data_IF_187769739967
#
_entry.id   IF_187769739967
#
_cell.length_a   1.000
_cell.length_b   1.000
_cell.length_c   1.000
_cell.angle_alpha   90.00
_cell.angle_beta   90.00
_cell.angle_gamma   90.00
#
_symmetry.space_group_name_H-M   'P 1'
#
loop_
_entity.id
_entity.type
_entity.pdbx_description
1 polymer ?
#
# COMPACT_ATOMS: atom_id res chain seq x y z
N UNK A 1 -22.49 12.14 83.37
CA UNK A 1 -22.74 13.16 82.35
C UNK A 1 -23.39 12.92 81.10
N UNK A 2 -24.27 12.07 80.77
CA UNK A 2 -25.95 12.66 81.35
C UNK A 2 -25.92 14.33 80.30
N UNK A 3 -26.62 14.94 79.53
CA UNK A 3 -28.22 14.76 79.15
C UNK A 3 -28.60 14.65 78.12
N UNK A 4 -29.70 14.05 77.44
CA UNK A 4 -30.79 13.94 76.20
C UNK A 4 -30.35 15.76 75.12
N UNK A 5 -31.07 14.52 73.90
CA UNK A 5 -31.76 15.39 73.03
C UNK A 5 -33.34 15.76 73.26
N UNK A 6 -34.72 15.69 72.62
CA UNK A 6 -34.52 15.09 71.25
C UNK A 6 -35.75 16.21 70.28
N UNK A 7 -36.25 16.09 69.25
CA UNK A 7 -37.55 16.40 68.48
C UNK A 7 -36.70 17.14 66.70
N UNK A 8 -38.25 16.88 65.80
CA UNK A 8 -38.96 15.57 65.78
C UNK A 8 -39.79 15.41 64.23
N UNK A 9 -40.23 14.59 64.30
CA UNK A 9 -41.75 13.95 63.28
C UNK A 9 -41.72 14.83 62.28
N UNK A 10 -42.40 14.78 61.09
CA UNK A 10 -42.97 13.58 60.57
C UNK A 10 -43.25 13.65 58.32
N UNK A 11 -43.37 12.76 58.38
CA UNK A 11 -44.12 12.06 57.35
C UNK A 11 -44.53 13.25 56.58
N UNK A 12 -44.63 12.48 54.89
CA UNK A 12 -45.90 12.61 53.67
C UNK A 12 -45.37 12.67 52.37
N UNK A 13 -46.06 11.48 51.74
CA UNK A 13 -46.04 11.12 50.81
C UNK A 13 -46.89 11.91 49.81
N UNK A 14 -47.03 11.70 48.55
CA UNK A 14 -47.88 12.47 47.29
C UNK A 14 -48.06 13.36 46.81
N UNK A 15 -47.94 13.45 45.06
CA UNK A 15 -47.73 14.31 44.00
C UNK A 15 -47.20 14.44 43.20
N UNK A 16 -47.53 13.38 42.15
CA UNK A 16 -47.51 14.07 40.45
C UNK A 16 -46.45 13.89 39.75
N UNK A 17 -45.82 12.71 39.10
CA UNK A 17 -46.06 12.51 37.99
C UNK A 17 -46.59 13.08 36.61
N UNK A 18 -45.60 13.17 35.22
CA UNK A 18 -46.05 13.34 34.28
C UNK A 18 -46.08 15.21 33.92
N UNK A 19 -45.16 15.36 33.27
CA UNK A 19 -44.73 16.38 31.41
C UNK A 19 -43.59 16.64 30.88
N UNK A 20 -42.87 15.37 30.46
CA UNK A 20 -42.26 15.83 29.28
C UNK A 20 -42.09 14.62 28.33
N UNK A 21 -43.08 13.66 27.57
CA UNK A 21 -42.85 13.09 26.57
C UNK A 21 -43.97 13.62 25.63
N UNK A 22 -44.43 14.62 25.10
CA UNK A 22 -44.59 14.75 24.16
C UNK A 22 -44.71 16.47 23.34
N UNK A 23 -43.40 16.18 22.89
CA UNK A 23 -43.19 17.63 21.98
C UNK A 23 -42.55 16.75 20.10
N UNK A 24 -42.45 15.61 20.45
CA UNK A 24 -41.79 14.84 19.13
C UNK A 24 -42.74 13.95 18.27
N UNK A 25 -43.90 14.54 18.32
CA UNK A 25 -44.90 14.18 17.21
C UNK A 25 -45.97 14.58 16.15
N UNK A 26 -45.49 15.73 15.73
CA UNK A 26 -46.69 16.60 15.53
C UNK A 26 -45.98 18.40 14.65
N UNK A 27 -45.10 17.71 13.82
CA UNK A 27 -44.63 17.97 12.45
C UNK A 27 -44.52 17.52 11.58
N UNK A 28 -45.89 17.12 10.70
CA UNK A 28 -45.70 16.05 9.71
C UNK A 28 -47.48 16.86 9.15
N UNK A 29 -46.96 17.68 8.11
CA UNK A 29 -48.50 17.50 7.09
C UNK A 29 -48.21 18.85 6.55
N UNK A 30 -48.54 19.26 5.24
CA UNK A 30 -48.14 20.27 4.08
C UNK A 30 -48.78 21.56 3.91
N UNK A 31 -48.51 22.58 3.71
CA UNK A 31 -49.04 23.14 3.16
C UNK A 31 -48.15 23.48 2.14
N UNK A 32 -49.15 23.42 0.51
CA UNK A 32 -49.10 23.70 -0.88
C UNK A 32 -49.30 25.21 -0.86
N UNK A 33 -48.26 25.90 -1.49
CA UNK A 33 -49.20 27.01 -2.63
C UNK A 33 -48.63 26.71 -3.87
N UNK A 34 -49.76 26.64 -5.17
CA UNK A 34 -49.32 27.17 -6.14
C UNK A 34 -49.00 28.15 -6.76
N UNK A 35 -48.18 28.98 -7.26
CA UNK A 35 -47.99 29.67 -8.33
C UNK A 35 -47.57 29.61 -9.39
N UNK A 36 -48.85 30.37 -10.20
CA UNK A 36 -49.08 30.49 -11.73
C UNK A 36 -48.38 31.07 -12.54
N UNK A 37 -47.46 30.68 -13.39
CA UNK A 37 -46.78 31.58 -13.91
C UNK A 37 -47.04 31.11 -15.33
N UNK A 38 -47.47 32.44 -15.89
CA UNK A 38 -48.24 32.65 -17.54
C UNK A 38 -46.94 32.53 -18.79
N UNK A 39 -47.15 31.55 -19.59
CA UNK A 39 -46.33 31.19 -20.83
C UNK A 39 -45.20 32.31 -21.68
N UNK A 40 -44.10 31.41 -22.15
CA UNK A 40 -44.01 31.98 -23.37
C UNK A 40 -43.47 30.77 -23.95
N UNK A 41 -43.84 30.68 -25.43
CA UNK A 41 -43.66 29.43 -26.23
C UNK A 41 -42.51 30.27 -27.28
N UNK A 42 -41.33 30.10 -27.29
CA UNK A 42 -40.52 30.43 -28.83
C UNK A 42 -40.05 29.46 -29.08
N UNK A 43 -40.61 28.66 -30.25
CA UNK A 43 -39.73 28.30 -32.04
C UNK A 43 -38.78 28.69 -32.21
N UNK A 44 -37.39 27.32 -32.55
CA UNK A 44 -36.44 27.68 -33.12
C UNK A 44 -35.92 26.74 -33.26
N UNK A 45 -35.92 26.04 -34.32
CA UNK A 45 -35.24 25.12 -35.27
C UNK A 45 -34.36 24.10 -34.79
N UNK A 46 -33.86 23.08 -35.34
CA UNK A 46 -32.90 21.61 -34.76
C UNK A 46 -31.39 22.35 -35.30
N UNK A 47 -30.55 22.16 -34.09
CA UNK A 47 -28.77 22.58 -33.94
C UNK A 47 -28.36 21.30 -33.96
N UNK A 48 -27.89 20.88 -34.67
CA UNK A 48 -26.97 19.40 -34.92
C UNK A 48 -26.37 18.80 -33.72
N UNK A 49 -26.62 17.70 -33.49
CA UNK A 49 -26.41 16.91 -32.51
C UNK A 49 -25.00 16.69 -32.41
N UNK A 50 -24.22 17.46 -32.14
CA UNK A 50 -22.98 17.16 -31.90
C UNK A 50 -22.68 15.39 -31.13
N UNK A 51 -22.62 14.25 -31.38
CA UNK A 51 -22.49 13.25 -30.52
C UNK A 51 -21.02 13.40 -29.51
N UNK A 52 -21.23 13.60 -28.27
CA UNK A 52 -20.31 13.99 -27.24
C UNK A 52 -19.29 12.09 -27.78
N UNK A 53 -18.31 12.39 -28.48
CA UNK A 53 -17.20 11.47 -28.77
C UNK A 53 -17.25 10.99 -27.31
N UNK A 54 -17.43 9.96 -26.68
CA UNK A 54 -17.11 9.12 -25.68
C UNK A 54 -15.32 8.77 -25.53
N UNK A 55 -14.76 9.92 -25.02
CA UNK A 55 -13.83 9.40 -24.10
C UNK A 55 -13.76 8.68 -23.40
N UNK A 56 -13.78 7.09 -23.75
CA UNK A 56 -13.63 6.52 -22.36
C UNK A 56 -11.98 6.52 -21.33
N UNK A 57 -12.27 7.79 -20.59
CA UNK A 57 -11.12 8.11 -19.73
C UNK A 57 -11.44 6.42 -18.96
N UNK A 58 -10.37 5.55 -19.00
CA UNK A 58 -10.79 4.14 -17.94
C UNK A 58 -10.56 4.43 -16.60
N UNK A 59 -11.82 4.35 -16.00
CA UNK A 59 -11.87 4.83 -14.51
C UNK A 59 -10.50 4.17 -14.17
N UNK A 60 -9.74 5.03 -13.72
CA UNK A 60 -8.85 4.24 -12.39
C UNK A 60 -9.14 3.87 -11.19
N UNK A 61 -8.79 3.35 -10.90
CA UNK A 61 -8.84 2.41 -9.08
C UNK A 61 -10.26 2.05 -8.75
N UNK A 62 -10.79 1.34 -10.15
CA UNK A 62 -12.02 0.36 -10.03
C UNK A 62 -11.66 -1.26 -9.99
N UNK A 63 -11.29 -1.82 -8.85
CA UNK A 63 -11.69 -3.60 -9.02
C UNK A 63 -12.20 -4.01 -9.64
N UNK A 64 -12.48 -5.16 -10.21
CA UNK A 64 -13.27 -5.99 -10.99
C UNK A 64 -14.40 -6.49 -10.14
N UNK A 65 -13.73 -6.83 -8.43
CA UNK A 65 -14.25 -7.82 -7.49
C UNK A 65 -14.44 -6.49 -5.99
N UNK A 66 -15.17 -6.32 -5.65
CA UNK A 66 -15.02 -5.71 -4.43
C UNK A 66 -15.66 -7.00 -2.91
N UNK A 67 -15.62 -6.32 -2.16
CA UNK A 67 -15.66 -7.31 -0.59
C UNK A 67 -14.77 -6.73 0.89
N UNK A 68 -15.65 -7.27 1.74
CA UNK A 68 -14.91 -7.06 2.96
C UNK A 68 -13.66 -8.55 3.46
N UNK A 69 -12.92 -7.84 3.82
CA UNK A 69 -11.72 -8.90 3.91
C UNK A 69 -11.12 -8.68 5.49
N UNK A 70 -10.59 -9.41 6.20
CA UNK A 70 -10.19 -10.11 7.31
C UNK A 70 -8.73 -10.97 7.46
N UNK A 71 -7.25 -10.60 7.79
CA UNK A 71 -6.25 -11.48 7.43
C UNK A 71 -5.74 -11.58 6.33
N UNK A 72 -4.27 -11.86 6.55
CA UNK A 72 -3.63 -11.92 5.24
C UNK A 72 -3.14 -12.98 4.52
N UNK A 73 -3.64 -12.77 3.41
CA UNK A 73 -4.23 -14.03 2.74
C UNK A 73 -3.55 -14.42 0.92
N UNK A 74 -4.26 -15.48 0.36
CA UNK A 74 -4.10 -15.09 -1.33
C UNK A 74 -5.31 -14.04 -1.45
N UNK A 75 -4.71 -13.16 -2.51
CA UNK A 75 -5.95 -12.10 -2.92
C UNK A 75 -6.55 -12.68 -4.03
N UNK A 76 -7.67 -12.00 -3.60
CA UNK A 76 -8.62 -12.89 -4.90
C UNK A 76 -8.56 -12.11 -6.20
N UNK A 77 -8.71 -13.19 -6.69
CA UNK A 77 -8.48 -12.93 -8.29
C UNK A 77 -9.10 -11.67 -8.75
N UNK A 78 -8.77 -10.95 -9.68
CA UNK A 78 -9.41 -9.65 -10.34
C UNK A 78 -9.50 -8.28 -9.11
N UNK A 79 -9.11 -8.60 -7.58
CA UNK A 79 -9.35 -7.52 -6.94
C UNK A 79 -8.07 -6.51 -6.97
N UNK A 80 -6.80 -6.72 -7.73
CA UNK A 80 -5.71 -5.88 -7.55
C UNK A 80 -5.42 -5.93 -8.73
N UNK A 81 -6.10 -5.40 -10.02
CA UNK A 81 -6.13 -5.03 -11.56
C UNK A 81 -4.33 -4.17 -12.00
N UNK A 82 -4.15 -3.61 -11.22
CA UNK A 82 -3.17 -2.85 -10.82
C UNK A 82 -1.71 -3.36 -10.51
N UNK A 83 -1.65 -4.40 -9.94
CA UNK A 83 -0.55 -5.02 -9.67
C UNK A 83 0.55 -5.48 -10.53
N UNK A 84 1.88 -5.38 -10.70
CA UNK A 84 2.28 -5.66 -12.21
C UNK A 84 3.80 -6.26 -11.29
N UNK A 85 4.38 -7.25 -11.72
CA UNK A 85 5.93 -7.41 -11.26
C UNK A 85 6.84 -7.23 -12.13
N UNK A 86 7.73 -6.79 -11.66
CA UNK A 86 9.10 -6.24 -12.82
C UNK A 86 10.20 -7.80 -12.97
N UNK A 87 10.21 -7.67 -13.96
CA UNK A 87 11.24 -9.05 -14.25
C UNK A 87 12.78 -8.26 -14.18
N UNK A 88 13.71 -8.53 -13.81
CA UNK A 88 15.27 -8.59 -14.37
C UNK A 88 15.41 -9.91 -15.22
N UNK A 89 16.11 -9.15 -16.15
CA UNK A 89 16.23 -10.59 -16.72
C UNK A 89 15.56 -12.03 -17.11
N UNK A 90 14.34 -12.12 -17.05
CA UNK A 90 13.48 -13.43 -16.84
C UNK A 90 13.22 -13.57 -15.24
N UNK A 91 13.48 -12.68 -14.30
CA UNK A 91 13.20 -12.98 -12.77
C UNK A 91 12.49 -12.23 -12.20
N UNK A 92 11.63 -12.41 -11.35
CA UNK A 92 10.82 -11.46 -10.77
C UNK A 92 11.83 -10.23 -9.40
N UNK A 93 11.67 -9.92 -9.37
CA UNK A 93 12.87 -9.02 -8.34
C UNK A 93 11.73 -7.72 -7.88
N UNK A 94 10.76 -7.34 -7.83
CA UNK A 94 9.83 -6.04 -7.70
C UNK A 94 9.16 -6.37 -7.79
N UNK A 95 7.80 -5.97 -7.19
CA UNK A 95 6.48 -5.43 -7.22
C UNK A 95 6.46 -4.20 -8.23
N UNK A 96 5.16 -3.92 -8.81
CA UNK A 96 5.16 -2.29 -9.62
C UNK A 96 3.58 -1.97 -9.58
N UNK A 97 3.17 -1.22 -10.23
CA UNK A 97 1.84 -1.04 -10.24
C UNK A 97 1.59 -0.04 -11.62
N UNK A 98 0.81 -0.54 -12.54
CA UNK A 98 0.31 0.56 -13.66
C UNK A 98 -0.37 1.53 -12.95
N UNK A 99 -0.54 2.72 -14.06
CA UNK A 99 -0.84 4.37 -13.44
C UNK A 99 -1.61 4.69 -15.12
N UNK A 100 -1.15 4.16 -15.79
CA UNK A 100 -1.97 4.26 -17.12
C UNK A 100 -1.47 3.60 -18.01
N UNK A 101 -2.09 3.44 -19.01
CA UNK A 101 -2.02 2.90 -20.59
C UNK A 101 -0.64 2.41 -21.10
N UNK A 102 0.48 3.64 -21.07
CA UNK A 102 1.90 3.44 -21.33
C UNK A 102 2.98 3.22 -19.83
N UNK A 103 2.25 3.49 -18.85
CA UNK A 103 2.80 3.80 -17.68
C UNK A 103 2.81 2.95 -16.33
N UNK A 104 4.09 2.58 -15.98
CA UNK A 104 4.28 1.74 -14.57
C UNK A 104 5.05 2.06 -13.64
N UNK A 105 4.77 2.46 -12.26
CA UNK A 105 5.23 2.98 -11.29
C UNK A 105 5.92 1.73 -10.34
N UNK A 106 7.35 1.76 -9.82
CA UNK A 106 8.07 0.94 -8.63
C UNK A 106 8.90 2.11 -8.11
N UNK A 107 9.93 1.30 -7.24
CA UNK A 107 10.88 1.51 -6.63
C UNK A 107 11.97 1.56 -7.07
N UNK A 108 12.86 2.56 -6.74
CA UNK A 108 14.51 3.14 -7.60
C UNK A 108 15.22 1.61 -7.26
N UNK A 109 15.14 1.47 -5.71
CA UNK A 109 16.05 0.24 -5.54
C UNK A 109 16.02 -0.89 -6.45
N UNK A 110 15.09 -1.09 -7.30
CA UNK A 110 14.65 -2.03 -7.94
C UNK A 110 15.41 -2.00 -9.27
N UNK A 111 16.15 -0.80 -9.49
CA UNK A 111 16.49 -0.86 -10.85
C UNK A 111 18.28 -0.17 -10.63
N UNK A 112 18.83 -0.68 -9.49
CA UNK A 112 20.11 -0.16 -8.99
C UNK A 112 21.17 -0.78 -10.07
N UNK A 113 20.72 -2.21 -10.53
CA UNK A 113 22.00 -3.22 -11.55
C UNK A 113 21.54 -2.82 -12.36
N UNK A 114 21.13 -2.25 -13.39
CA UNK A 114 20.83 -1.54 -14.80
C UNK A 114 19.89 -0.51 -14.67
N UNK A 115 20.69 0.27 -15.46
CA UNK A 115 19.54 1.35 -16.33
C UNK A 115 18.61 1.63 -17.78
N UNK A 116 19.35 -0.09 -18.34
CA UNK A 116 19.15 -0.24 -19.29
C UNK A 116 17.64 -0.93 -19.73
N UNK A 117 16.50 -0.10 -20.31
CA UNK A 117 15.18 -0.56 -20.73
C UNK A 117 14.84 -2.00 -21.04
N UNK A 118 15.92 -2.64 -21.47
CA UNK A 118 15.69 -3.86 -22.60
C UNK A 118 16.25 -5.14 -21.41
N UNK A 119 16.81 -4.84 -19.91
CA UNK A 119 17.55 -5.39 -19.17
C UNK A 119 15.32 -6.06 -18.28
N UNK A 120 14.44 -5.25 -18.79
CA UNK A 120 13.56 -5.04 -17.57
C UNK A 120 11.83 -5.47 -18.54
N UNK A 121 11.26 -6.54 -18.14
CA UNK A 121 10.29 -6.86 -18.48
C UNK A 121 8.86 -6.41 -17.22
N UNK A 122 8.14 -6.32 -17.97
CA UNK A 122 6.56 -6.12 -16.53
C UNK A 122 5.71 -7.14 -17.36
N UNK A 123 5.15 -7.87 -16.18
CA UNK A 123 3.80 -8.54 -15.75
C UNK A 123 2.65 -8.19 -15.56
N UNK A 124 1.74 -8.45 -16.05
CA UNK A 124 0.65 -7.57 -15.90
C UNK A 124 -0.86 -8.62 -16.07
N UNK A 125 -1.52 -8.30 -15.25
CA UNK A 125 -2.90 -9.56 -15.53
C UNK A 125 -2.67 -11.12 -15.08
N UNK A 126 -1.53 -11.07 -13.67
CA UNK A 126 -0.85 -12.11 -13.38
C UNK A 126 -1.58 -12.57 -11.66
N UNK A 127 -2.17 -13.73 -11.42
CA UNK A 127 -2.38 -14.36 -10.29
C UNK A 127 -1.31 -15.20 -9.45
N UNK A 128 -1.04 -15.71 -10.70
CA UNK A 128 0.09 -16.92 -10.18
C UNK A 128 1.50 -16.95 -10.92
N UNK A 129 2.12 -16.56 -10.53
CA UNK A 129 3.68 -16.10 -11.19
C UNK A 129 4.13 -17.17 -12.01
N UNK A 130 4.02 -18.63 -11.76
CA UNK A 130 4.15 -19.87 -12.54
C UNK A 130 3.44 -20.14 -13.58
N UNK A 131 2.00 -19.93 -13.46
CA UNK A 131 0.88 -20.13 -13.88
C UNK A 131 0.09 -19.25 -14.91
N UNK A 132 0.52 -18.75 -15.58
CA UNK A 132 0.18 -17.70 -16.74
C UNK A 132 -1.53 -17.50 -17.29
N UNK A 133 -2.23 -17.03 -17.33
CA UNK A 133 -3.35 -17.21 -17.93
C UNK A 133 -3.43 -16.94 -19.32
N UNK A 134 -5.00 -16.48 -20.30
CA UNK A 134 -5.48 -16.13 -21.15
C UNK A 134 -4.91 -15.14 -20.89
N UNK A 135 -5.35 -13.85 -20.18
CA UNK A 135 -5.62 -12.04 -19.22
C UNK A 135 -4.12 -11.78 -19.19
N UNK A 136 -3.09 -13.11 -18.75
CA UNK A 136 -1.50 -12.62 -18.08
C UNK A 136 -0.89 -11.92 -19.97
N UNK A 137 -0.41 -11.26 -19.50
CA UNK A 137 0.77 -9.89 -20.54
C UNK A 137 1.66 -9.55 -19.84
N UNK A 138 3.44 -9.92 -20.99
CA UNK A 138 4.53 -9.42 -20.70
C UNK A 138 4.58 -8.24 -21.99
N UNK A 139 4.81 -7.35 -21.08
CA UNK A 139 5.13 -6.35 -21.55
C UNK A 139 6.62 -5.62 -21.66
N UNK A 140 7.37 -5.07 -22.88
CA UNK A 140 8.62 -4.32 -22.92
C UNK A 140 8.26 -3.13 -22.09
N UNK A 141 9.65 -2.92 -21.42
CA UNK A 141 9.90 -1.17 -21.60
C UNK A 141 10.76 -0.37 -22.42
N UNK A 142 9.88 0.66 -22.54
CA UNK A 142 11.12 1.39 -23.74
C UNK A 142 11.81 2.29 -22.89
N UNK A 143 11.47 2.88 -21.88
CA UNK A 143 12.10 3.94 -20.61
C UNK A 143 12.32 3.78 -19.10
N UNK A 144 13.41 3.93 -18.46
CA UNK A 144 13.20 3.52 -17.05
C UNK A 144 13.35 5.17 -16.75
N UNK A 145 12.88 5.93 -16.22
CA UNK A 145 12.92 7.45 -15.19
C UNK A 145 13.53 6.74 -13.61
N UNK A 146 14.28 6.41 -13.03
CA UNK A 146 14.91 6.39 -11.84
C UNK A 146 14.72 8.08 -11.40
N UNK A 147 13.91 8.61 -10.17
CA UNK A 147 14.51 9.86 -9.45
C UNK A 147 16.19 9.98 -9.47
N UNK A 148 16.13 11.26 -9.86
CA UNK A 148 17.58 11.93 -9.89
C UNK A 148 18.28 11.73 -8.63
N UNK A 149 17.64 12.10 -7.48
CA UNK A 149 17.57 12.54 -6.17
C UNK A 149 17.95 10.77 -5.31
N UNK A 150 17.51 9.76 -6.29
CA UNK A 150 17.50 8.74 -5.31
C UNK A 150 19.19 8.17 -5.28
N UNK A 151 19.57 7.96 -4.28
CA UNK A 151 20.74 7.91 -3.46
C UNK A 151 21.42 6.22 -3.26
N UNK A 152 21.76 5.42 -4.33
CA UNK A 152 22.24 4.01 -4.37
C UNK A 152 23.06 3.59 -2.93
N UNK A 153 23.44 4.92 -2.01
CA UNK A 153 24.29 4.71 -0.79
C UNK A 153 23.41 4.32 0.49
N UNK A 154 22.49 5.70 0.03
CA UNK A 154 21.57 6.16 1.66
C UNK A 154 19.77 5.61 0.51
N UNK A 155 19.41 4.35 0.42
CA UNK A 155 18.11 4.09 -0.15
C UNK A 155 17.06 4.51 -0.11
N UNK A 156 16.85 5.02 1.20
CA UNK A 156 15.68 5.41 1.81
C UNK A 156 14.70 6.62 1.22
N UNK A 157 15.77 7.58 0.42
CA UNK A 157 14.69 8.48 0.10
C UNK A 157 14.62 8.86 -1.58
N UNK A 158 13.83 9.17 -2.35
CA UNK A 158 13.56 9.44 -3.62
C UNK A 158 13.18 8.23 -4.37
N UNK A 159 12.86 6.96 -3.47
CA UNK A 159 13.26 5.96 -4.10
C UNK A 159 11.36 5.49 -5.09
N UNK A 160 11.80 6.35 -5.77
CA UNK A 160 10.20 5.75 -7.14
C UNK A 160 11.26 5.78 -8.80
N UNK A 161 10.74 5.26 -9.15
CA UNK A 161 11.11 5.33 -10.61
C UNK A 161 9.45 4.39 -11.58
N UNK A 162 9.35 5.69 -13.08
CA UNK A 162 8.89 5.41 -13.87
C UNK A 162 9.26 4.33 -14.79
N UNK A 163 8.12 3.72 -15.38
CA UNK A 163 8.43 3.14 -16.37
C UNK A 163 7.31 3.48 -17.65
N UNK A 164 7.94 3.88 -19.30
CA UNK A 164 7.33 3.68 -20.01
C UNK A 164 7.44 2.17 -20.71
N UNK A 165 6.19 2.33 -21.19
CA UNK A 165 6.23 0.74 -21.35
C UNK A 165 6.25 1.21 -23.25
N UNK A 166 6.53 0.18 -23.92
CA UNK A 166 6.68 0.58 -25.73
C UNK A 166 4.98 0.17 -26.58
N UNK A 167 4.20 0.06 -26.07
CA UNK A 167 3.04 -0.41 -26.14
C UNK A 167 2.03 0.63 -25.36
N UNK A 168 0.70 0.77 -25.29
CA UNK A 168 -0.49 0.64 -24.63
C UNK A 168 -0.86 -0.42 -24.16
N UNK A 169 -1.63 -0.35 -23.02
CA UNK A 169 -2.04 -1.87 -22.16
C UNK A 169 -3.81 -1.45 -22.33
N UNK A 170 -4.19 -2.51 -23.21
CA UNK A 170 -5.76 -2.71 -23.05
C UNK A 170 -5.86 -3.32 -21.32
N UNK A 171 -7.20 -2.05 -21.31
CA UNK A 171 -7.67 -2.32 -19.54
C UNK A 171 -8.56 -3.59 -20.02
N UNK A 172 -8.68 -4.93 -19.16
CA UNK A 172 -9.86 -5.60 -18.86
C UNK A 172 -10.08 -5.35 -17.10
N UNK A 173 -11.19 -6.35 -16.83
CA UNK A 173 -10.86 -7.17 -15.55
C UNK A 173 -9.98 -7.41 -14.83
N UNK A 174 -8.83 -7.89 -15.49
CA UNK A 174 -7.96 -8.49 -14.70
C UNK A 174 -6.50 -7.24 -14.93
N UNK A 175 -6.70 -5.92 -15.67
CA UNK A 175 -5.49 -5.20 -15.96
C UNK A 175 -6.60 -3.79 -15.87
N UNK A 176 -6.33 -2.69 -14.85
CA UNK A 176 -6.58 -1.71 -14.81
C UNK A 176 -5.41 -0.89 -13.89
N UNK A 177 -5.58 0.52 -14.41
CA UNK A 177 -4.84 1.21 -13.67
C UNK A 177 -5.42 1.66 -11.79
N UNK A 178 -4.33 2.02 -10.75
CA UNK A 178 -4.59 2.43 -9.68
C UNK A 178 -4.86 3.97 -10.13
N UNK A 179 -5.56 4.64 -9.36
CA UNK A 179 -5.54 6.35 -9.52
C UNK A 179 -4.26 6.62 -8.60
N UNK A 180 -3.56 7.73 -9.41
CA UNK A 180 -2.68 8.41 -8.77
C UNK A 180 -3.34 10.00 -8.18
N UNK A 181 -2.66 9.84 -6.69
CA UNK A 181 -2.92 11.08 -5.71
C UNK A 181 -2.88 12.73 -6.35
N UNK A 182 -3.83 13.20 -5.99
CA UNK A 182 -2.95 14.55 -5.99
C UNK A 182 -1.72 15.00 -4.82
N UNK A 183 -1.82 16.16 -4.92
CA UNK A 183 -0.39 16.65 -4.20
C UNK A 183 -0.90 16.32 -2.46
N UNK A 184 -1.98 16.09 -2.02
CA UNK A 184 -2.20 16.29 -0.84
C UNK A 184 -3.89 15.21 -0.40
N UNK A 185 -3.56 14.33 -0.31
CA UNK A 185 -5.06 13.03 -0.66
C UNK A 185 -5.45 13.45 0.81
N UNK A 186 -6.45 13.46 1.54
CA UNK A 186 -6.89 13.19 2.38
C UNK A 186 -6.78 12.01 2.89
N UNK A 187 -6.30 11.17 3.17
CA UNK A 187 -6.34 9.33 3.70
C UNK A 187 -6.86 9.54 5.03
N UNK A 188 -7.81 8.98 5.70
CA UNK A 188 -7.98 8.84 7.03
C UNK A 188 -7.60 7.82 7.93
N UNK A 189 -7.34 8.26 8.82
CA UNK A 189 -6.69 6.94 9.67
C UNK A 189 -7.45 5.74 9.94
N UNK A 190 -8.72 5.65 9.65
CA UNK A 190 -9.93 4.77 9.73
C UNK A 190 -9.26 3.93 8.11
N UNK A 191 -9.01 4.84 7.08
CA UNK A 191 -9.39 4.50 5.30
C UNK A 191 -8.55 2.81 5.74
N UNK A 192 -9.42 2.29 4.65
CA UNK A 192 -8.49 0.74 3.73
C UNK A 192 -8.09 0.68 3.03
N UNK A 193 -6.92 0.18 3.59
CA UNK A 193 -5.25 0.72 2.91
C UNK A 193 -4.69 -0.86 3.13
N UNK A 194 -4.16 -1.06 1.66
CA UNK A 194 -3.87 -2.10 0.89
C UNK A 194 -2.28 -2.38 0.84
N UNK A 195 -1.45 -3.47 0.93
CA UNK A 195 -0.50 -3.92 0.38
C UNK A 195 -0.91 -5.31 -0.87
N UNK A 196 0.29 -5.49 -1.59
CA UNK A 196 -0.03 -6.62 -2.58
C UNK A 196 1.24 -6.85 -3.01
N UNK A 197 1.57 -8.46 -3.46
CA UNK A 197 2.74 -8.68 -3.75
C UNK A 197 3.03 -10.39 -3.61
N UNK A 198 4.08 -10.68 -4.29
CA UNK A 198 4.69 -11.64 -4.50
C UNK A 198 5.77 -12.45 -3.85
N UNK A 199 6.24 -11.03 -2.36
CA UNK A 199 7.76 -11.58 -2.05
C UNK A 199 7.32 -12.33 -1.02
N UNK A 200 8.83 -12.65 -0.20
CA UNK A 200 9.01 -13.94 0.36
C UNK A 200 7.94 -13.67 1.97
N UNK A 201 6.86 -14.58 2.70
CA UNK A 201 6.24 -14.52 3.68
C UNK A 201 6.91 -14.57 5.12
N UNK A 202 8.08 -14.26 5.12
CA UNK A 202 8.91 -14.12 6.13
C UNK A 202 10.61 -14.24 5.51
N UNK A 203 11.08 -13.45 6.42
CA UNK A 203 12.77 -13.29 6.13
C UNK A 203 13.28 -14.65 5.50
N UNK A 204 12.67 -15.48 5.87
CA UNK A 204 13.56 -16.35 5.67
C UNK A 204 12.60 -17.76 4.45
N UNK A 205 11.10 -17.49 4.57
CA UNK A 205 10.39 -18.16 3.86
C UNK A 205 9.89 -17.47 2.41
N UNK A 206 10.47 -18.51 1.44
CA UNK A 206 9.58 -18.03 -0.19
C UNK A 206 8.47 -18.36 -0.12
N UNK A 207 7.75 -17.88 -0.69
CA UNK A 207 5.86 -17.84 -0.99
C UNK A 207 5.86 -19.31 -1.65
N UNK A 208 5.39 -19.93 -1.37
CA UNK A 208 4.62 -21.22 -2.22
C UNK A 208 4.62 -21.12 -2.99
N UNK A 209 4.99 -22.34 -4.22
CA UNK A 209 4.51 -22.42 -5.71
C UNK A 209 2.70 -22.75 -5.28
N UNK A 210 1.93 -21.70 -6.49
CA UNK A 210 2.43 -21.44 -7.61
C UNK A 210 3.05 -20.26 -7.31
N UNK A 211 3.17 -19.72 -6.35
CA UNK A 211 3.71 -18.05 -6.10
C UNK A 211 2.02 -17.18 -6.46
N UNK A 212 1.38 -17.32 -5.66
CA UNK A 212 -0.07 -16.67 -5.71
C UNK A 212 0.31 -15.17 -5.05
N UNK A 213 -0.47 -14.41 -5.90
CA UNK A 213 -0.72 -13.10 -5.06
C UNK A 213 -0.86 -12.81 -4.17
N UNK A 214 -0.42 -12.49 -2.74
CA UNK A 214 -0.77 -11.77 -1.42
C UNK A 214 -1.55 -10.78 -1.29
N UNK A 215 -2.27 -10.52 -0.20
CA UNK A 215 -2.95 -9.22 0.09
C UNK A 215 -2.57 -9.27 1.66
N UNK A 216 -2.49 -7.87 2.38
CA UNK A 216 -2.41 -7.93 3.48
C UNK A 216 -3.43 -5.84 3.89
N UNK A 217 -3.81 -6.33 4.88
CA UNK A 217 -4.36 -4.61 5.44
C UNK A 217 -3.32 -4.15 6.07
N UNK A 218 -3.14 -2.63 5.73
CA UNK A 218 -1.78 -1.92 7.11
C UNK A 218 -2.81 -0.93 7.16
N UNK A 219 -2.17 -0.26 8.92
CA UNK A 219 -2.97 1.18 8.61
C UNK A 219 -1.86 2.12 9.00
N UNK A 220 -2.48 3.34 8.36
CA UNK A 220 -1.29 4.78 8.45
C UNK A 220 -0.80 4.47 9.55
N UNK A 221 0.40 5.40 10.24
CA UNK A 221 0.87 5.67 11.01
C UNK A 221 1.83 7.05 10.68
N UNK A 222 1.75 7.95 12.14
CA UNK A 222 2.05 9.04 12.01
C UNK A 222 4.14 8.80 11.74
N UNK A 223 4.85 9.75 11.02
CA UNK A 223 5.94 9.39 10.90
C UNK A 223 6.45 9.98 11.85
N UNK A 224 6.17 10.31 13.15
CA UNK A 224 6.91 10.75 14.30
C UNK A 224 6.74 9.34 15.05
N UNK A 225 5.89 8.97 15.17
CA UNK A 225 5.66 7.26 15.80
C UNK A 225 6.13 6.34 15.16
N UNK A 226 6.02 6.08 13.86
CA UNK A 226 7.18 5.64 13.06
C UNK A 226 8.24 5.17 13.56
N UNK A 227 9.34 6.66 13.43
CA UNK A 227 10.78 6.87 13.75
C UNK A 227 10.89 6.31 14.65
N UNK A 228 10.11 5.90 16.04
CA UNK A 228 10.61 5.51 17.23
C UNK A 228 10.83 4.01 17.42
N UNK A 229 10.29 3.21 15.82
CA UNK A 229 10.60 2.06 15.86
C UNK A 229 11.89 1.49 15.47
N UNK A 230 12.31 2.17 14.74
CA UNK A 230 13.78 2.30 14.05
C UNK A 230 15.33 2.59 14.95
N UNK A 231 14.83 3.40 16.29
CA UNK A 231 16.03 4.17 17.08
C UNK A 231 16.49 3.02 17.73
N UNK A 232 17.95 2.69 16.87
CA UNK A 232 18.88 1.50 17.86
C UNK A 232 19.06 2.25 19.48
N UNK A 233 19.12 1.20 20.26
CA UNK A 233 19.40 1.88 21.80
C UNK A 233 20.73 2.51 22.38
N UNK A 234 22.17 2.98 20.93
CA UNK A 234 22.83 3.30 21.20
C UNK A 234 22.50 4.91 19.99
N UNK A 235 22.82 6.18 20.77
CA UNK A 235 23.58 6.92 20.11
C UNK A 235 24.65 7.39 19.55
N UNK A 236 24.67 7.42 17.83
CA UNK A 236 25.53 7.29 17.00
C UNK A 236 25.56 6.33 15.58
N UNK A 237 24.77 5.17 15.59
CA UNK A 237 24.95 4.23 14.44
C UNK A 237 23.12 4.65 14.19
N UNK A 238 23.62 4.95 12.77
CA UNK A 238 22.26 5.32 11.90
C UNK A 238 21.16 5.96 12.45
N UNK A 239 20.74 6.42 12.59
CA UNK A 239 19.09 7.04 12.88
C UNK A 239 18.43 7.14 11.42
N UNK A 240 17.67 5.75 11.32
CA UNK A 240 17.04 5.39 10.32
C UNK A 240 15.44 6.84 10.55
N UNK A 241 15.65 7.80 10.28
CA UNK A 241 14.49 8.79 10.01
C UNK A 241 13.57 8.83 8.50
N UNK A 242 12.34 8.30 8.82
CA UNK A 242 11.08 8.71 8.09
C UNK A 242 11.33 10.04 7.01
N UNK A 243 11.64 10.52 6.21
CA UNK A 243 11.30 11.63 5.81
C UNK A 243 10.28 12.17 5.08
N UNK A 244 9.48 13.56 4.85
CA UNK A 244 8.74 13.30 3.86
C UNK A 244 8.29 13.14 2.53
N UNK A 245 8.86 12.71 1.81
CA UNK A 245 8.95 11.79 0.78
C UNK A 245 8.52 10.59 1.05
N UNK A 246 8.22 9.83 2.60
CA UNK A 246 8.23 8.93 3.22
C UNK A 246 6.68 8.60 3.76
N UNK A 247 6.11 7.28 3.87
CA UNK A 247 5.16 7.26 4.83
C UNK A 247 5.08 6.09 5.65
N UNK A 248 4.64 5.60 6.48
CA UNK A 248 4.45 4.87 6.96
C UNK A 248 3.65 3.84 7.75
N UNK A 249 3.20 2.94 7.23
CA UNK A 249 2.02 1.89 7.51
C UNK A 249 2.66 0.20 7.65
N UNK A 250 1.52 -0.25 8.74
CA UNK A 250 1.31 -1.49 9.90
C UNK A 250 0.57 -1.95 10.43
N UNK A 251 0.51 -3.03 10.39
CA UNK A 251 -0.20 -4.09 11.54
C UNK A 251 -0.01 -4.40 12.71
N UNK A 252 0.61 -3.37 13.60
CA UNK A 252 1.07 -3.67 14.89
C UNK A 252 0.74 -5.29 15.77
N UNK A 253 -0.51 -5.63 15.62
CA UNK A 253 -1.72 -5.89 16.23
C UNK A 253 -1.44 -8.40 15.47
N UNK A 254 -1.23 -7.84 14.05
CA UNK A 254 -1.01 -9.48 13.49
C UNK A 254 0.62 -9.20 13.04
N UNK A 255 1.03 -8.12 12.50
CA UNK A 255 2.47 -8.70 12.42
C UNK A 255 2.61 -8.39 10.44
N UNK A 256 1.79 -7.91 10.06
CA UNK A 256 1.26 -7.82 8.90
C UNK A 256 2.30 -6.66 8.44
N UNK A 257 3.42 -7.00 7.66
CA UNK A 257 4.42 -6.17 6.61
C UNK A 257 4.98 -6.20 5.10
N UNK A 258 5.54 -5.59 4.77
CA UNK A 258 6.23 -5.87 3.19
C UNK A 258 7.34 -6.98 3.37
N UNK A 259 7.78 -7.84 2.23
CA UNK A 259 8.73 -8.49 2.76
C UNK A 259 9.71 -7.93 1.38
N UNK A 260 10.72 -9.04 1.34
CA UNK A 260 12.01 -9.06 0.76
C UNK A 260 10.60 -9.52 -1.24
N UNK A 261 10.90 -8.53 -2.60
CA UNK A 261 10.27 -9.19 -3.15
C UNK A 261 9.26 -7.85 -3.58
N UNK A 262 8.48 -7.77 -2.38
CA UNK A 262 7.23 -6.77 -2.14
C UNK A 262 7.83 -5.22 -2.62
N UNK A 263 8.55 -4.71 -2.67
CA UNK A 263 9.70 -3.89 -3.33
C UNK A 263 9.04 -3.05 -4.04
N UNK A 264 8.45 -1.91 -4.22
CA UNK A 264 7.86 -1.04 -5.92
C UNK A 264 6.44 -1.50 -6.07
N UNK A 265 6.25 -2.68 -5.14
CA UNK A 265 4.46 -2.53 -5.19
C UNK A 265 3.32 -1.98 -4.34
N UNK A 266 2.28 -2.01 -4.64
CA UNK A 266 1.52 -1.23 -4.58
C UNK A 266 0.69 -0.96 -2.83
N UNK A 267 1.05 0.42 -2.10
CA UNK A 267 0.53 0.43 -0.95
C UNK A 267 -1.03 1.32 -1.18
N UNK A 268 -2.14 1.11 -1.25
CA UNK A 268 -3.26 1.36 -2.31
C UNK A 268 -4.06 2.10 -1.22
N UNK A 269 -5.22 2.99 -0.83
CA UNK A 269 -5.97 3.11 0.03
C UNK A 269 -7.19 3.23 -0.87
N UNK A 270 -8.62 3.14 -0.27
CA UNK A 270 -9.91 3.17 -0.73
C UNK A 270 -10.43 4.20 -0.45
N UNK A 271 -10.68 5.73 -1.16
CA UNK A 271 -11.17 6.86 -1.14
C UNK A 271 -12.37 7.00 -1.85
N UNK A 272 -13.73 6.80 -0.88
CA UNK A 272 -15.11 6.71 -1.80
C UNK A 272 -14.89 5.97 -2.60
N UNK A 273 -14.84 4.50 -2.56
CA UNK A 273 -14.81 3.64 -3.34
C UNK A 273 -13.86 3.68 -4.39
N UNK A 274 -12.77 4.36 -4.81
CA UNK A 274 -11.58 4.65 -5.62
C UNK A 274 -10.43 5.02 -4.87
N UNK A 275 -9.80 3.60 -5.35
CA UNK A 275 -8.40 3.20 -4.94
C UNK A 275 -7.24 4.11 -5.73
N UNK A 276 -6.38 4.55 -4.56
CA UNK A 276 -5.09 5.33 -4.89
C UNK A 276 -3.83 4.92 -4.37
N UNK A 277 -3.16 4.73 -5.35
CA UNK A 277 -2.00 4.58 -5.16
C UNK A 277 -0.91 5.49 -3.80
N UNK A 278 -1.29 5.48 -3.06
CA UNK A 278 -0.77 6.38 -1.64
C UNK A 278 0.98 5.62 -1.30
N UNK A 279 1.01 4.88 -1.36
CA UNK A 279 2.29 4.79 -1.31
C UNK A 279 3.16 3.31 -2.25
N UNK A 280 4.27 2.95 -2.50
CA UNK A 280 5.33 2.45 -3.38
C UNK A 280 6.23 1.68 -2.08
N UNK A 281 6.37 0.33 -1.94
CA UNK A 281 7.06 -0.58 -0.39
C UNK A 281 8.50 0.40 -0.91
N UNK A 282 8.98 0.48 0.15
CA UNK A 282 10.69 0.73 -0.03
C UNK A 282 11.58 -0.45 1.02
N UNK A 283 11.16 0.25 2.24
CA UNK A 283 12.57 -0.63 3.38
C UNK A 283 11.40 -0.32 4.00
N UNK A 284 11.77 -2.01 5.34
CA UNK A 284 11.69 -2.36 6.18
C UNK A 284 12.47 -2.94 7.10
N UNK A 285 12.66 -2.96 8.83
CA UNK A 285 13.14 -3.92 9.13
C UNK A 285 12.77 -5.66 8.60
N UNK A 286 13.68 -6.24 9.25
CA UNK A 286 13.25 -7.97 8.62
C UNK A 286 11.78 -8.59 9.06
N UNK A 287 11.53 -9.40 7.98
CA UNK A 287 10.04 -9.38 7.73
C UNK A 287 10.03 -10.73 8.87
N UNK A 288 9.79 -10.77 10.37
CA UNK A 288 10.03 -11.27 11.46
C UNK A 288 9.91 -10.43 12.59
N UNK A 289 9.17 -11.49 13.28
CA UNK A 289 8.18 -11.46 14.41
C UNK A 289 9.88 -10.88 15.54
N UNK A 290 9.94 -9.74 16.60
CA UNK A 290 8.41 -9.03 16.41
C UNK A 290 8.71 -7.91 14.97
N UNK A 291 7.24 -7.96 14.19
CA UNK A 291 7.21 -7.09 13.10
C UNK A 291 6.83 -5.07 13.47
N UNK A 292 7.85 -4.76 12.88
CA UNK A 292 8.00 -3.23 13.01
C UNK A 292 7.10 -2.60 11.67
N UNK A 293 6.78 -1.56 11.91
CA UNK A 293 5.83 -0.73 10.74
C UNK A 293 6.59 -0.69 9.59
N UNK A 294 6.61 -1.34 8.00
CA UNK A 294 6.51 -0.36 7.09
C UNK A 294 6.87 0.74 6.50
N UNK A 295 7.37 1.22 5.68
CA UNK A 295 8.22 2.52 5.12
C UNK A 295 8.09 2.68 3.65
N UNK A 296 6.69 3.12 2.60
CA UNK A 296 6.93 3.20 1.79
C UNK A 296 7.01 4.95 1.31
N UNK A 297 7.52 4.77 -0.06
CA UNK A 297 7.74 6.03 -0.99
C UNK A 297 6.47 7.03 -1.02
N UNK A 298 6.34 7.97 -0.38
CA UNK A 298 4.55 8.77 -0.33
C UNK A 298 3.98 9.22 -1.65
N UNK A 299 3.77 8.88 -2.51
CA UNK A 299 3.51 8.98 -4.03
C UNK A 299 3.18 10.18 -4.52
N UNK A 300 2.78 11.02 -3.78
CA UNK A 300 1.79 12.75 -3.28
C UNK A 300 3.09 13.36 -3.64
N UNK A 301 3.87 13.41 -2.92
CA UNK A 301 5.43 13.87 -2.94
C UNK A 301 5.82 14.00 -4.53
N UNK A 302 5.76 13.10 -4.72
CA UNK A 302 6.23 12.87 -6.40
C UNK A 302 5.33 13.38 -7.35
N UNK A 303 4.24 13.99 -6.91
CA UNK A 303 2.97 13.98 -8.06
C UNK A 303 3.46 15.02 -9.71
N UNK A 304 4.60 16.02 -8.71
CA UNK A 304 4.70 17.03 -10.03
C UNK A 304 5.72 16.22 -10.81
N UNK A 305 6.94 15.26 -10.52
CA UNK A 305 7.61 14.47 -11.07
C UNK A 305 6.92 13.39 -11.85
N UNK A 306 5.86 12.87 -11.44
CA UNK A 306 5.37 11.82 -12.26
C UNK A 306 4.77 12.71 -13.85
N UNK A 307 3.94 13.55 -13.01
CA UNK A 307 3.34 14.34 -14.15
C UNK A 307 4.14 14.77 -15.31
N UNK A 308 5.08 15.73 -15.18
CA UNK A 308 6.43 16.33 -15.26
C UNK A 308 6.92 14.98 -16.20
N UNK A 309 7.89 14.13 -16.37
CA UNK A 309 7.95 13.14 -17.10
C UNK A 309 7.07 12.41 -17.84
N UNK A 310 5.60 12.01 -17.43
CA UNK A 310 4.49 11.72 -18.60
C UNK A 310 4.31 12.36 -19.67
N UNK A 311 4.51 14.12 -18.85
CA UNK A 311 4.13 14.87 -20.31
C UNK A 311 5.37 15.32 -21.03
N UNK A 312 6.28 15.24 -20.68
CA UNK A 312 7.45 15.60 -21.61
C UNK A 312 8.30 14.28 -22.18
N UNK A 313 7.45 12.79 -22.22
CA UNK A 313 8.23 11.98 -22.59
C UNK A 313 7.21 11.62 -24.09
N UNK A 314 7.05 12.09 -24.73
CA UNK A 314 6.32 11.18 -26.08
C UNK A 314 6.13 9.74 -25.93
N UNK A 315 4.77 9.34 -26.07
CA UNK A 315 4.69 7.73 -26.29
C UNK A 315 5.30 7.66 -27.83
N UNK A 316 6.12 6.22 -27.80
CA UNK A 316 6.95 5.61 -28.59
C UNK A 316 5.89 5.04 -30.18
N UNK A 317 6.56 5.26 -30.98
CA UNK A 317 5.67 4.97 -32.44
C UNK A 317 5.35 3.90 -32.27
N UNK A 318 3.71 3.35 -32.62
CA UNK A 318 3.59 1.94 -32.88
C UNK A 318 4.04 1.00 -33.45
N UNK A 319 4.93 1.56 -34.63
CA UNK A 319 5.95 0.90 -35.48
C UNK A 319 7.02 0.42 -34.99
N UNK A 320 7.30 0.54 -33.95
CA UNK A 320 8.76 1.41 -33.10
C UNK A 320 9.00 -0.51 -32.06
N UNK A 321 7.53 -0.97 -32.25
CA UNK A 321 7.75 -2.18 -30.68
C UNK A 321 8.19 -3.22 -31.25
N UNK A 322 9.61 -3.28 -30.41
CA UNK A 322 10.23 -4.35 -31.45
C UNK A 322 10.11 -5.77 -31.03
N UNK A 323 8.74 -6.20 -30.43
CA UNK A 323 8.39 -7.06 -30.30
C UNK A 323 6.69 -7.18 -29.90
N UNK A 324 5.73 -7.45 -30.57
CA UNK A 324 4.76 -7.81 -29.85
C UNK A 324 4.51 -8.37 -28.44
N UNK A 325 3.33 -8.48 -27.78
CA UNK A 325 3.14 -9.35 -26.61
C UNK A 325 3.51 -10.18 -26.69
N UNK A 326 4.92 -11.25 -25.98
CA UNK A 326 4.76 -12.58 -26.30
C UNK A 326 3.96 -13.56 -25.81
N UNK A 327 3.65 -14.45 -25.70
CA UNK A 327 3.28 -15.74 -24.92
C UNK A 327 3.73 -15.75 -23.61
N UNK A 328 2.72 -15.44 -22.58
CA UNK A 328 3.37 -15.13 -21.15
C UNK A 328 4.18 -16.30 -20.53
N UNK A 329 5.27 -16.44 -19.81
CA UNK A 329 6.17 -17.03 -19.40
C UNK A 329 5.31 -17.56 -17.83
N UNK A 330 5.66 -19.25 -17.68
CA UNK A 330 5.75 -19.40 -15.96
C UNK A 330 7.44 -18.72 -15.46
N UNK A 331 7.18 -17.60 -14.60
CA UNK A 331 8.32 -17.37 -14.00
C UNK A 331 9.01 -18.13 -12.78
N UNK A 332 10.01 -18.52 -12.77
CA UNK A 332 11.32 -19.26 -11.56
C UNK A 332 11.61 -17.89 -10.50
N UNK A 333 11.13 -18.11 -9.40
CA UNK A 333 11.66 -17.27 -8.21
C UNK A 333 12.85 -18.07 -8.33
N UNK A 334 14.59 -17.21 -8.05
CA UNK A 334 15.73 -17.93 -7.31
C UNK A 334 15.69 -17.38 -6.17
N UNK A 335 15.74 -18.09 -5.37
CA UNK A 335 15.88 -17.85 -3.70
C UNK A 335 17.08 -17.11 -3.80
N UNK A 336 17.19 -15.75 -3.74
CA UNK A 336 18.23 -15.00 -3.11
C UNK A 336 18.60 -15.12 -1.70
N UNK A 337 19.55 -16.30 -2.37
CA UNK A 337 20.79 -16.69 -0.90
C UNK A 337 21.59 -15.71 -0.96
N UNK A 338 21.30 -13.87 -0.88
CA UNK A 338 22.31 -13.14 -0.64
C UNK A 338 22.89 -14.06 0.76
N UNK A 339 23.88 -14.45 1.17
CA UNK A 339 25.07 -14.99 1.78
C UNK A 339 23.90 -14.55 3.15
N UNK A 340 23.47 -15.37 3.99
CA UNK A 340 22.77 -15.35 5.55
C UNK A 340 24.31 -15.27 6.00
N UNK A 341 24.75 -14.25 6.29
CA UNK A 341 25.39 -14.54 7.62
C UNK A 341 24.64 -14.98 8.61
N UNK A 342 24.44 -16.21 9.15
CA UNK A 342 24.14 -16.93 9.81
C UNK A 342 24.83 -16.01 11.21
N UNK A 343 24.41 -15.16 12.10
CA UNK A 343 25.37 -15.21 13.47
C UNK A 343 25.60 -16.47 13.86
N UNK A 344 26.46 -17.03 13.95
CA UNK A 344 27.13 -17.85 14.52
C UNK A 344 26.25 -17.75 15.84
N UNK A 345 25.57 -18.72 16.17
CA UNK A 345 25.25 -18.33 17.65
C UNK A 345 26.63 -18.71 18.31
N UNK A 346 27.15 -17.51 19.16
CA UNK A 346 27.87 -18.07 20.03
C UNK A 346 27.53 -18.62 21.41
N UNK A 347 27.30 -19.42 21.47
CA UNK A 347 26.52 -20.58 22.65
C UNK A 347 28.09 -21.21 23.12
N UNK A 348 29.14 -20.38 23.15
CA UNK A 348 30.05 -20.85 23.94
C UNK A 348 31.16 -19.95 24.42
N UNK A 349 30.12 -19.47 25.75
CA UNK A 349 31.65 -19.15 26.64
C UNK A 349 30.73 -18.65 27.72
N UNK A 350 29.50 -18.44 28.29
CA UNK A 350 29.12 -18.09 29.33
C UNK A 350 29.13 -19.31 30.43
N UNK A 351 28.85 -20.70 30.32
CA UNK A 351 28.78 -21.59 31.17
C UNK A 351 30.07 -21.46 31.81
N UNK A 352 31.07 -21.57 31.17
CA UNK A 352 32.77 -21.55 32.48
C UNK A 352 33.08 -20.45 33.07
N UNK A 353 32.26 -18.70 33.06
CA UNK A 353 32.33 -17.99 33.60
C UNK A 353 31.27 -17.91 34.91
N UNK A 354 30.10 -19.01 34.56
CA UNK A 354 29.29 -18.76 35.54
C UNK A 354 29.76 -20.30 36.62
N UNK A 355 30.27 -21.06 36.16
CA UNK A 355 30.93 -22.23 36.84
C UNK A 355 32.44 -21.92 37.74
N UNK A 356 33.34 -21.07 37.01
CA UNK A 356 34.51 -20.65 37.75
C UNK A 356 33.86 -19.72 38.85
N UNK A 357 33.04 -18.51 38.89
CA UNK A 357 32.24 -18.06 39.73
C UNK A 357 31.46 -19.14 41.31
N UNK A 358 30.39 -19.75 40.61
CA UNK A 358 29.95 -20.96 41.75
C UNK A 358 31.27 -21.70 42.51
N UNK A 359 32.49 -21.93 41.61
CA UNK A 359 33.23 -23.00 42.27
C UNK A 359 34.15 -21.87 43.35
N UNK A 360 34.20 -20.57 42.85
CA UNK A 360 35.11 -19.43 43.83
C UNK A 360 34.09 -19.45 44.95
N UNK A 361 32.63 -19.02 44.89
CA UNK A 361 31.69 -18.46 46.21
C UNK A 361 31.47 -20.00 47.15
N UNK A 362 31.81 -21.46 46.31
CA UNK A 362 32.24 -22.43 47.20
C UNK A 362 32.86 -22.68 47.93
N UNK A 363 34.32 -22.10 48.06
CA UNK A 363 35.37 -22.37 48.31
C UNK A 363 35.84 -21.06 49.29
N UNK A 364 34.49 -20.40 49.58
CA UNK A 364 34.90 -18.87 50.21
C UNK A 364 33.76 -19.29 51.50
N UNK A 365 32.72 -20.45 51.49
CA UNK A 365 31.84 -20.63 52.44
C UNK A 365 32.38 -22.02 53.13
N UNK A 366 34.00 -22.38 53.30
CA UNK A 366 34.29 -23.68 53.99
C UNK A 366 35.27 -23.11 54.72
N UNK A 367 35.73 -21.50 55.14
CA UNK A 367 36.85 -20.96 55.95
C UNK A 367 36.08 -20.36 56.92
#
# INVERSE_FOLDING_TARGET
>A
MEIAGPGGSGAGWWGACTLAVVVLCLLSLPLGTEVAGTTTQRSTQPSEEIQPQADTQAECGIPAVTGKIFGGRDAPQKRWPWQASVLYRGMHICGATIVSAYWVISAAHCFQKSHHPDDYQILLGYYRLKSPTQHSLQMSVYRVFVHNDFNKRYFMGSDITLLQLYGPVNFTEYIRPACLPGRNPQVSSSASCWITGWGMVTETTMLGDPYTLQEAQLGIMDSQICTMFFQGPQPGNNTYSVQDDMLCAGDLMTGKSICRGDSGGPFVCNLNNVWFLIGLSSWSLPCQQPVSPSVFTRVSYFSEWITQKQNSSPNPDPSSVPHPPSVPPGVPIFPSLGNIHKPRSVLTLVISQVLVLLLISLWTLQL
#
